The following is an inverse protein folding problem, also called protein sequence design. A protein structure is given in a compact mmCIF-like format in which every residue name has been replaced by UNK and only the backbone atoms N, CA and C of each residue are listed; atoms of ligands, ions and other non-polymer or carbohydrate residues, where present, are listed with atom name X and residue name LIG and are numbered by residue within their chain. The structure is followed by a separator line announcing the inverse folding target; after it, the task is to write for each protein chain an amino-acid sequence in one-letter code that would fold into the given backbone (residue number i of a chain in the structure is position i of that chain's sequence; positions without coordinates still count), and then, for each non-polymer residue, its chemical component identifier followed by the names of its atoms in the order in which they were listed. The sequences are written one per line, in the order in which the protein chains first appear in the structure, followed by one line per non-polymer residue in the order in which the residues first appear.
data_IF_915935720391
#
_entry.id   IF_915935720391
#
_cell.length_a   1.000
_cell.length_b   1.000
_cell.length_c   1.000
_cell.angle_alpha   90.00
_cell.angle_beta   90.00
_cell.angle_gamma   90.00
#
_symmetry.space_group_name_H-M   'P 1'
#
loop_
_entity.id
_entity.type
_entity.pdbx_description
1 polymer ?
#
# COMPACT_ATOMS: atom_id res chain seq x y z
N UNK A 1 4.49 12.47 6.84
CA UNK A 1 4.13 11.54 7.77
C UNK A 1 3.72 11.88 9.03
N UNK A 2 2.42 11.86 9.87
CA UNK A 2 2.32 11.80 11.12
C UNK A 2 2.91 10.93 12.36
N UNK A 3 3.78 11.53 13.11
CA UNK A 3 4.24 10.48 13.98
C UNK A 3 3.52 10.67 15.55
N UNK A 4 2.66 9.73 15.96
CA UNK A 4 2.62 10.20 17.05
C UNK A 4 2.69 9.76 18.46
N UNK A 5 2.78 10.35 19.55
CA UNK A 5 3.38 10.09 20.92
C UNK A 5 3.44 8.39 20.91
N UNK A 6 2.08 7.91 21.00
CA UNK A 6 1.70 6.44 20.80
C UNK A 6 2.29 5.07 19.84
N UNK A 7 3.10 6.09 19.11
CA UNK A 7 3.87 5.37 17.97
C UNK A 7 2.55 4.34 16.87
N UNK A 8 1.37 5.05 17.34
CA UNK A 8 0.39 4.56 16.49
C UNK A 8 0.20 4.92 15.11
N UNK A 9 -0.42 3.81 14.04
CA UNK A 9 -0.25 4.94 12.51
C UNK A 9 -1.76 5.17 12.05
N UNK A 10 -2.36 5.05 13.40
CA UNK A 10 -3.97 5.46 13.37
C UNK A 10 -4.02 7.23 12.78
N UNK A 11 -3.71 8.19 13.61
CA UNK A 11 -3.37 9.35 13.19
C UNK A 11 -3.08 9.70 11.67
N UNK A 12 -1.90 9.03 11.45
CA UNK A 12 -1.65 9.11 10.23
C UNK A 12 -2.54 8.34 9.18
N UNK A 13 -2.77 7.66 9.14
CA UNK A 13 -3.63 6.88 8.39
C UNK A 13 -5.56 7.80 8.22
N UNK A 14 -5.52 8.20 9.22
CA UNK A 14 -6.55 9.26 9.47
C UNK A 14 -6.38 10.49 8.43
N UNK A 15 -5.32 11.12 8.61
CA UNK A 15 -4.77 11.97 7.58
C UNK A 15 -4.34 11.95 6.45
N UNK A 16 -4.01 10.95 5.85
CA UNK A 16 -4.19 10.82 4.64
C UNK A 16 -4.83 10.23 4.13
N UNK A 17 -5.65 9.70 4.54
CA UNK A 17 -7.46 8.94 4.01
C UNK A 17 -7.94 10.63 4.21
N UNK A 18 -7.94 11.41 4.80
CA UNK A 18 -8.95 12.80 4.46
C UNK A 18 -8.19 13.54 3.68
N UNK A 19 -7.02 13.62 3.38
CA UNK A 19 -6.37 14.45 2.34
C UNK A 19 -6.69 13.76 0.72
N UNK A 20 -6.39 12.58 0.69
CA UNK A 20 -7.28 11.54 -0.46
C UNK A 20 -8.59 11.63 -0.95
N UNK A 21 -9.59 12.00 0.77
CA UNK A 21 -10.72 12.10 0.53
C UNK A 21 -11.08 13.63 0.05
N UNK A 22 -10.51 14.43 0.49
CA UNK A 22 -10.98 15.74 -0.13
C UNK A 22 -10.51 15.90 -1.51
N UNK A 23 -9.32 15.67 -1.98
CA UNK A 23 -9.32 15.66 -3.46
C UNK A 23 -10.31 15.26 -4.08
N UNK A 24 -10.93 13.73 -3.61
CA UNK A 24 -11.60 12.92 -4.38
C UNK A 24 -12.80 13.99 -4.80
N UNK A 25 -13.57 14.68 -3.53
CA UNK A 25 -14.40 15.34 -3.08
C UNK A 25 -14.03 16.62 -4.09
N UNK A 26 -13.15 17.24 -4.46
CA UNK A 26 -12.77 18.13 -5.54
C UNK A 26 -13.07 17.63 -6.88
N UNK A 27 -12.27 16.71 -7.47
CA UNK A 27 -12.17 15.87 -8.18
C UNK A 27 -14.34 15.67 -8.86
N UNK A 28 -14.86 15.59 -8.02
CA UNK A 28 -16.13 15.24 -7.75
C UNK A 28 -16.96 16.34 -8.31
N UNK A 29 -16.66 17.65 -7.91
CA UNK A 29 -17.01 18.81 -8.51
C UNK A 29 -16.30 19.54 -9.79
N UNK A 30 -15.45 19.32 -9.98
CA UNK A 30 -14.81 19.44 -10.77
C UNK A 30 -15.02 18.61 -12.77
N UNK A 31 -14.71 17.56 -12.38
CA UNK A 31 -15.28 16.02 -13.56
C UNK A 31 -16.29 16.06 -13.79
N UNK A 32 -17.60 16.84 -13.22
CA UNK A 32 -18.87 16.48 -13.91
C UNK A 32 -19.12 16.34 -15.41
N UNK A 33 -19.89 15.47 -15.30
CA UNK A 33 -20.04 14.92 -16.59
C UNK A 33 -18.93 14.77 -17.80
N UNK A 34 -17.89 14.18 -17.29
CA UNK A 34 -16.36 13.85 -17.78
C UNK A 34 -16.65 12.05 -18.16
N UNK A 35 -15.87 11.68 -18.97
CA UNK A 35 -15.98 10.36 -19.35
C UNK A 35 -15.04 9.63 -18.06
N UNK A 36 -15.32 8.10 -18.01
CA UNK A 36 -14.96 7.25 -16.70
C UNK A 36 -13.30 7.31 -16.90
N UNK A 37 -13.09 6.98 -18.30
CA UNK A 37 -11.46 7.26 -18.83
C UNK A 37 -10.31 8.20 -17.88
N UNK A 38 -11.18 9.95 -18.19
CA UNK A 38 -10.45 10.99 -17.50
C UNK A 38 -10.33 10.92 -16.22
N UNK A 39 -11.21 10.26 -15.26
CA UNK A 39 -11.42 10.73 -14.45
C UNK A 39 -10.60 9.09 -13.36
N UNK A 40 -10.55 8.02 -14.13
CA UNK A 40 -9.48 7.25 -13.77
C UNK A 40 -7.98 7.57 -13.74
N UNK A 41 -7.97 8.33 -15.20
CA UNK A 41 -6.66 9.25 -15.07
C UNK A 41 -6.11 9.92 -13.80
N UNK A 42 -7.28 11.39 -13.80
CA UNK A 42 -7.28 12.15 -12.87
C UNK A 42 -6.84 11.21 -11.10
N UNK A 43 -7.57 10.15 -11.42
CA UNK A 43 -7.79 9.40 -9.69
C UNK A 43 -5.96 8.98 -9.76
N UNK A 44 -6.01 8.28 -10.71
CA UNK A 44 -4.17 8.23 -10.62
C UNK A 44 -3.28 9.11 -10.39
N UNK A 45 -3.30 10.07 -10.90
CA UNK A 45 -2.13 11.26 -10.95
C UNK A 45 -2.39 11.94 -9.38
N UNK A 46 -3.87 12.15 -9.02
CA UNK A 46 -3.83 13.28 -8.19
C UNK A 46 -3.45 12.69 -6.20
N UNK A 47 -5.00 11.56 -6.35
CA UNK A 47 -5.50 10.77 -5.56
C UNK A 47 -4.32 9.48 -5.09
N UNK A 48 -4.54 8.81 -6.12
CA UNK A 48 -3.66 7.35 -5.76
C UNK A 48 -1.92 7.99 -5.74
N UNK A 49 -1.33 8.81 -5.74
CA UNK A 49 -0.11 9.08 -4.97
C UNK A 49 -0.06 9.31 -3.56
N UNK A 50 -1.08 9.49 -2.84
CA UNK A 50 -1.20 10.25 -1.85
C UNK A 50 -1.59 8.78 -0.35
N UNK A 51 -1.81 8.24 -1.14
CA UNK A 51 -2.50 6.28 -0.51
C UNK A 51 -1.58 5.61 -0.96
N UNK A 52 -0.34 6.15 -1.70
CA UNK A 52 0.92 4.81 -1.84
C UNK A 52 1.85 5.68 -1.21
N UNK A 53 1.90 6.90 -0.91
CA UNK A 53 2.98 7.26 -0.28
C UNK A 53 4.20 6.65 0.66
N UNK A 54 4.85 6.27 0.90
CA UNK A 54 6.26 5.41 2.04
C UNK A 54 5.53 4.19 2.30
N UNK A 55 5.20 3.54 1.66
CA UNK A 55 4.41 2.23 2.05
C UNK A 55 5.66 1.24 2.67
N UNK A 56 6.63 1.61 2.77
CA UNK A 56 7.85 0.73 3.17
C UNK A 56 8.02 1.39 5.00
N UNK A 57 7.67 2.48 5.07
CA UNK A 57 7.48 3.38 6.41
C UNK A 57 5.86 3.34 6.81
N UNK A 58 5.04 2.99 6.29
CA UNK A 58 3.48 2.60 7.13
C UNK A 58 3.03 1.60 6.09
N UNK A 59 3.19 0.57 6.72
CA UNK A 59 2.08 -0.49 5.85
C UNK A 59 0.75 -1.37 6.91
N UNK A 60 -0.21 -0.50 6.93
CA UNK A 60 -0.94 -0.83 7.70
C UNK A 60 -1.50 -2.56 7.75
N UNK A 61 -1.19 -2.84 9.08
CA UNK A 61 -2.00 -4.66 9.94
C UNK A 61 -3.47 -4.32 10.06
N UNK A 62 -3.37 -3.77 10.73
CA UNK A 62 -4.81 -3.53 10.92
C UNK A 62 -5.99 -3.50 9.71
N UNK A 63 -6.89 -4.87 10.03
CA UNK A 63 -7.67 -4.70 8.82
C UNK A 63 -8.82 -3.26 8.75
N UNK A 64 -9.27 -3.09 10.27
CA UNK A 64 -9.34 -1.00 10.45
C UNK A 64 -9.16 -0.04 9.49
N UNK A 65 -7.88 -0.39 9.24
CA UNK A 65 -6.57 0.78 8.93
C UNK A 65 -6.65 0.50 7.59
N UNK A 66 -6.57 -1.07 6.80
CA UNK A 66 -7.01 -1.26 5.22
C UNK A 66 -7.57 -1.02 5.18
N UNK A 67 -8.92 -1.14 5.93
CA UNK A 67 -10.56 -0.94 5.22
C UNK A 67 -10.85 0.54 4.63
N UNK A 68 -9.97 1.15 5.89
CA UNK A 68 -10.10 2.58 5.63
C UNK A 68 -9.45 3.48 4.75
N UNK A 69 -8.19 2.73 4.17
CA UNK A 69 -7.58 3.04 2.94
C UNK A 69 -8.08 2.63 1.65
N UNK A 70 -9.10 1.49 1.51
CA UNK A 70 -9.16 0.73 0.59
C UNK A 70 -10.77 1.34 0.40
N UNK A 71 -11.30 2.14 1.33
CA UNK A 71 -12.95 2.49 1.30
C UNK A 71 -12.40 3.65 0.53
N UNK A 72 -11.52 4.71 0.23
CA UNK A 72 -11.14 5.46 -0.87
C UNK A 72 -11.38 5.15 -2.36
N UNK A 73 -10.34 3.85 -2.74
CA UNK A 73 -10.64 3.40 -3.64
C UNK A 73 -11.60 2.91 -4.41
N UNK A 74 -12.72 2.21 -3.77
CA UNK A 74 -13.90 2.04 -3.74
C UNK A 74 -15.01 2.99 -4.13
N UNK A 75 -15.01 4.11 -2.96
CA UNK A 75 -15.43 5.25 -3.37
C UNK A 75 -15.19 5.90 -4.19
N UNK A 76 -13.67 5.92 -4.67
CA UNK A 76 -13.82 6.39 -6.21
C UNK A 76 -14.14 5.81 -7.42
N UNK A 77 -14.27 4.63 -7.42
CA UNK A 77 -14.86 3.66 -8.24
C UNK A 77 -16.28 4.34 -8.41
N UNK A 78 -16.73 4.18 -7.71
CA UNK A 78 -18.22 5.04 -7.58
C UNK A 78 -18.51 6.48 -8.23
N UNK A 79 -17.41 7.09 -7.82
CA UNK A 79 -17.44 8.16 -8.72
C UNK A 79 -17.41 8.15 -9.63
N UNK A 80 -16.22 7.36 -10.64
CA UNK A 80 -15.56 7.09 -11.83
C UNK A 80 -16.69 6.94 -13.28
N UNK A 81 -17.52 5.87 -12.72
CA UNK A 81 -18.81 5.48 -13.43
C UNK A 81 -20.21 5.91 -12.73
N UNK A 82 -20.52 7.17 -11.72
CA UNK A 82 -21.77 7.55 -11.49
C UNK A 82 -22.47 6.29 -11.35
N UNK A 83 -21.84 5.42 -10.48
CA UNK A 83 -22.73 4.36 -9.92
C UNK A 83 -22.72 3.92 -8.68
N UNK A 84 -24.20 3.96 -7.77
CA UNK A 84 -23.84 4.46 -6.45
C UNK A 84 -24.53 3.29 -5.77
N UNK A 85 -25.92 2.14 -6.59
CA UNK A 85 -26.07 1.40 -6.23
C UNK A 85 -25.57 0.56 -5.36
N UNK A 86 -26.60 -0.22 -4.10
CA UNK A 86 -26.22 -1.07 -3.31
C UNK A 86 -26.21 -2.64 -4.23
N UNK A 87 -26.86 -2.83 -5.40
CA UNK A 87 -26.48 -4.17 -6.15
C UNK A 87 -25.62 -4.14 -6.80
N UNK A 88 -24.91 -2.87 -7.13
CA UNK A 88 -23.60 -3.17 -7.88
C UNK A 88 -22.31 -3.27 -7.35
N UNK A 89 -21.44 -4.39 -7.85
CA UNK A 89 -20.53 -4.85 -7.08
C UNK A 89 -19.13 -3.98 -7.68
N UNK A 90 -18.80 -3.43 -6.25
CA UNK A 90 -17.48 -2.27 -6.50
C UNK A 90 -16.45 -2.90 -6.84
N UNK A 91 -16.22 -4.50 -6.77
CA UNK A 91 -15.19 -5.28 -7.34
C UNK A 91 -14.91 -5.05 -8.44
N UNK A 92 -16.36 -5.07 -9.22
CA UNK A 92 -16.35 -5.51 -10.63
C UNK A 92 -16.10 -3.74 -11.66
N UNK A 93 -16.32 -2.94 -10.60
CA UNK A 93 -16.35 -1.30 -10.87
C UNK A 93 -14.52 -1.23 -11.26
N UNK A 94 -13.64 -1.65 -9.97
CA UNK A 94 -12.21 -1.31 -9.81
C UNK A 94 -11.85 -2.52 -11.00
N UNK A 95 -12.28 -3.55 -11.40
CA UNK A 95 -11.80 -4.14 -12.40
C UNK A 95 -11.94 -3.58 -13.84
N UNK A 96 -13.00 -2.91 -13.91
CA UNK A 96 -13.54 -2.16 -15.36
C UNK A 96 -12.09 -1.09 -15.44
N UNK A 97 -12.33 -0.22 -13.90
CA UNK A 97 -11.67 0.78 -14.06
C UNK A 97 -9.48 0.65 -13.86
N UNK A 98 -9.62 -0.68 -14.58
CA UNK A 98 -8.29 -1.29 -14.07
C UNK A 98 -7.02 -0.85 -12.82
N UNK A 99 -8.03 -0.76 -11.39
CA UNK A 99 -7.45 -0.25 -10.29
C UNK A 99 -7.21 -1.45 -9.66
N UNK A 100 -6.16 -2.30 -9.69
CA UNK A 100 -5.81 -3.22 -8.58
C UNK A 100 -5.83 -2.65 -6.96
N UNK A 101 -6.18 -3.54 -6.07
CA UNK A 101 -5.86 -3.53 -4.95
C UNK A 101 -4.63 -2.62 -4.16
N UNK A 102 -4.95 -1.60 -2.85
CA UNK A 102 -4.14 -1.03 -2.46
C UNK A 102 -2.98 -1.83 -1.74
N UNK A 103 -3.61 -3.17 -1.25
CA UNK A 103 -2.57 -3.84 -0.69
C UNK A 103 -1.58 -4.66 -1.73
N UNK A 104 -2.26 -4.82 -2.73
CA UNK A 104 -1.70 -5.73 -3.93
C UNK A 104 0.21 -4.55 -4.18
N UNK A 105 -0.23 -3.10 -4.31
CA UNK A 105 0.57 -2.29 -4.79
C UNK A 105 1.71 -1.81 -3.75
N UNK A 106 1.02 -2.18 -2.03
CA UNK A 106 2.17 -2.55 -1.37
C UNK A 106 2.83 -3.46 -1.12
N UNK A 107 2.49 -4.48 -1.30
CA UNK A 107 3.25 -5.86 -1.35
C UNK A 107 4.01 -5.69 -2.39
N UNK A 108 3.82 -4.82 -3.69
CA UNK A 108 4.69 -5.30 -4.97
C UNK A 108 5.80 -3.57 -4.65
N UNK A 109 5.69 -2.74 -3.81
CA UNK A 109 6.76 -1.71 -3.65
C UNK A 109 7.37 -2.11 -2.55
N UNK A 110 7.39 -2.98 -1.58
CA UNK A 110 7.93 -3.82 -0.17
C UNK A 110 8.79 -4.81 -1.39
N UNK A 111 8.14 -5.47 -2.05
CA UNK A 111 9.37 -6.38 -3.04
C UNK A 111 10.03 -5.55 -3.80
N UNK A 112 10.13 -4.51 -4.23
CA UNK A 112 10.78 -3.66 -5.04
C UNK A 112 11.91 -2.85 -4.30
N UNK A 113 11.61 -2.66 -3.02
CA UNK A 113 12.31 -2.02 -1.62
C UNK A 113 13.44 -3.46 -1.54
N UNK A 114 12.91 -4.53 -1.03
CA UNK A 114 13.81 -5.84 -0.50
C UNK A 114 14.75 -6.01 -1.50
N UNK A 115 14.50 -5.96 -3.02
CA UNK A 115 15.07 -5.88 -4.22
C UNK A 115 16.87 -5.47 -4.02
N UNK A 116 15.63 -4.20 -3.82
CA UNK A 116 17.29 -2.97 -4.25
C UNK A 116 18.08 -2.71 -2.61
N UNK A 117 17.51 -3.56 -1.48
CA UNK A 117 18.54 -3.75 -0.26
C UNK A 117 19.31 -5.04 -0.56
N UNK A 118 18.44 -6.07 -1.18
CA UNK A 118 19.40 -7.11 -0.84
C UNK A 118 20.79 -6.80 -1.95
N UNK A 119 20.41 -6.43 -3.18
CA UNK A 119 21.97 -5.67 -4.35
C UNK A 119 22.22 -4.58 -3.91
N UNK A 120 22.21 -4.16 -2.52
CA UNK A 120 22.83 -3.41 -2.23
C UNK A 120 22.95 -1.94 -3.28
N UNK A 121 21.96 -1.45 -3.71
CA UNK A 121 21.61 -0.68 -4.58
C UNK A 121 21.07 0.72 -3.70
N UNK A 122 20.98 0.39 -2.38
CA UNK A 122 20.40 1.27 -1.41
C UNK A 122 21.98 1.96 -0.61
N UNK A 123 22.57 3.13 -0.49
CA UNK A 123 23.47 3.43 0.53
C UNK A 123 22.98 2.84 2.15
N UNK A 124 22.78 1.55 2.63
CA UNK A 124 22.06 1.87 3.67
C UNK A 124 22.85 0.45 3.84
N UNK A 125 23.49 -0.23 5.49
CA UNK A 125 24.11 -1.26 5.96
C UNK A 125 23.31 -2.44 5.42
N UNK A 126 23.64 -3.37 4.57
CA UNK A 126 22.31 -4.38 4.33
C UNK A 126 22.57 -5.59 5.55
N UNK A 127 23.73 -5.71 6.30
CA UNK A 127 24.68 -6.63 7.13
C UNK A 127 23.39 -6.81 8.52
N UNK A 128 22.80 -5.08 8.81
CA UNK A 128 22.29 -5.50 10.12
C UNK A 128 20.46 -5.75 9.81
N UNK A 129 20.16 -6.21 8.64
CA UNK A 129 19.05 -6.62 8.17
C UNK A 129 18.75 -7.36 7.45
N UNK A 130 19.44 -8.07 6.38
CA UNK A 130 19.63 -9.93 5.66
C UNK A 130 20.45 -10.27 6.43
N UNK A 131 20.24 -11.46 6.58
CA UNK A 131 21.10 -12.44 6.93
C UNK A 131 21.35 -13.38 5.89
N UNK A 132 22.50 -14.04 5.74
CA UNK A 132 22.34 -15.44 4.57
C UNK A 132 21.79 -16.40 5.70
N UNK A 133 20.83 -17.57 5.10
CA UNK A 133 21.04 -18.76 5.97
C UNK A 133 21.72 -19.38 6.05
N UNK A 134 21.93 -19.82 8.13
CA UNK A 134 23.01 -20.16 8.28
C UNK A 134 23.04 -21.70 7.99
N UNK A 135 22.06 -22.84 7.68
CA UNK A 135 21.98 -23.74 7.52
C UNK A 135 21.58 -24.01 5.65
N UNK A 136 22.03 -24.53 4.89
CA UNK A 136 21.77 -24.45 2.95
C UNK A 136 21.40 -25.48 2.89
N UNK A 137 20.02 -26.04 2.59
CA UNK A 137 19.80 -27.44 2.37
C UNK A 137 19.69 -27.04 0.46
N UNK A 138 20.51 -27.59 0.14
CA UNK A 138 20.39 -27.85 -1.51
C UNK A 138 19.02 -28.37 -2.29
N UNK A 139 17.84 -28.95 -1.13
CA UNK A 139 16.56 -29.28 -1.65
C UNK A 139 15.52 -28.27 -1.65
N UNK A 140 16.09 -27.18 -0.93
CA UNK A 140 15.05 -26.11 0.02
C UNK A 140 15.14 -24.86 -0.64
N UNK A 141 16.48 -24.66 -0.39
CA UNK A 141 17.21 -23.35 -0.50
C UNK A 141 18.39 -23.06 -2.03
N UNK A 142 17.59 -21.55 -2.82
CA UNK A 142 18.37 -21.56 -3.39
C UNK A 142 19.24 -20.54 -3.23
N UNK A 143 20.47 -20.09 -4.05
CA UNK A 143 21.59 -18.98 -3.78
C UNK A 143 21.41 -17.84 -3.32
N UNK A 144 20.06 -17.32 -4.05
CA UNK A 144 19.39 -15.87 -3.40
C UNK A 144 18.51 -16.09 -2.17
N UNK A 145 18.44 -17.04 -1.54
CA UNK A 145 18.05 -17.13 -0.17
C UNK A 145 18.43 -16.28 1.04
N UNK A 146 17.42 -16.34 1.62
CA UNK A 146 17.84 -14.97 2.82
C UNK A 146 17.25 -15.29 4.15
N UNK A 147 17.83 -15.58 5.08
CA UNK A 147 17.05 -16.01 6.53
C UNK A 147 16.55 -14.72 6.88
N UNK A 148 14.76 -15.07 7.35
CA UNK A 148 13.76 -13.83 7.57
C UNK A 148 14.43 -13.60 9.02
N UNK A 149 14.40 -11.97 9.17
CA UNK A 149 14.08 -11.59 10.59
C UNK A 149 13.14 -11.94 10.92
N UNK A 150 13.89 -12.51 12.69
CA UNK A 150 12.65 -12.80 13.11
C UNK A 150 12.55 -12.10 15.06
N UNK A 151 11.82 -11.39 14.84
CA UNK A 151 11.95 -9.83 15.84
C UNK A 151 11.17 -10.56 16.72
N UNK A 152 12.06 -10.13 18.14
CA UNK A 152 11.24 -10.74 19.41
C UNK A 152 10.59 -9.71 19.87
N UNK A 153 10.47 -8.31 19.33
CA UNK A 153 9.71 -6.87 19.99
C UNK A 153 8.42 -6.59 18.52
N UNK A 154 7.32 -6.43 19.04
CA UNK A 154 6.06 -6.29 18.18
C UNK A 154 6.61 -4.56 17.17
N UNK A 155 7.64 -3.98 17.45
CA UNK A 155 8.25 -2.69 17.08
C UNK A 155 8.67 -3.30 15.48
N UNK A 156 9.79 -3.84 15.43
CA UNK A 156 10.36 -4.81 14.86
C UNK A 156 9.42 -6.02 13.71
N UNK A 157 8.46 -6.45 14.59
CA UNK A 157 7.27 -7.66 14.13
C UNK A 157 6.87 -7.07 12.80
N UNK A 158 6.27 -5.37 12.94
CA UNK A 158 5.68 -5.07 11.56
C UNK A 158 5.95 -4.24 10.67
N UNK A 159 7.80 -3.93 10.85
CA UNK A 159 8.64 -3.78 9.94
C UNK A 159 8.27 -4.54 8.49
N UNK A 160 8.73 -3.24 7.40
CA UNK A 160 9.12 -4.31 5.92
C UNK A 160 9.64 -5.37 5.82
N UNK A 161 10.59 -6.14 7.22
CA UNK A 161 11.33 -7.02 6.49
C UNK A 161 10.80 -7.81 6.77
N UNK A 162 9.39 -8.15 7.58
CA UNK A 162 8.92 -9.39 8.94
C UNK A 162 7.60 -9.43 8.22
N UNK A 163 7.38 -10.10 6.88
CA UNK A 163 6.14 -10.15 6.62
C UNK A 163 6.07 -11.76 6.03
N UNK A 164 6.09 -12.79 7.19
CA UNK A 164 5.56 -14.02 6.20
C UNK A 164 3.80 -14.23 5.74
N UNK A 165 4.30 -14.62 4.33
CA UNK A 165 2.94 -14.76 3.65
C UNK A 165 2.00 -15.60 4.31
#
# INVERSE_FOLDING_TARGET
ITISGDLSWNTHVGNVCNSAYRKLCFMRRSLRGTNSDIWTNVYKTLVRPTLKYAPIIWDPRAQTQIDKVERIQRLAARFIFSKYDRHESVSALLREAQLSSLASRRRIARLKFFYLLYFKYLHIDTQTYIRSPGRRSRRLNNELSVDPFMPNIDIFKYTFLVKNN
#
